data_IF_722067874198
#
_entry.id   IF_722067874198
#
_cell.length_a   1.000
_cell.length_b   1.000
_cell.length_c   1.000
_cell.angle_alpha   90.00
_cell.angle_beta   90.00
_cell.angle_gamma   90.00
#
_symmetry.space_group_name_H-M   'P 1'
#
loop_
_entity.id
_entity.type
_entity.pdbx_description
1 polymer ?
#
# COMPACT_ATOMS: atom_id res chain seq x y z
N UNK A 1 -0.28 20.74 -1.87
CA UNK A 1 1.21 20.49 -2.17
C UNK A 1 1.84 19.44 -2.82
N UNK A 2 2.76 18.88 -3.45
CA UNK A 2 3.16 17.90 -4.25
C UNK A 2 4.39 17.36 -3.18
N UNK A 3 4.28 16.54 -3.25
CA UNK A 3 5.41 15.56 -2.01
C UNK A 3 7.02 16.05 -2.02
N UNK A 4 7.26 16.47 -3.43
CA UNK A 4 8.45 17.27 -4.17
C UNK A 4 8.50 18.44 -3.28
N UNK A 5 7.44 19.66 -3.20
CA UNK A 5 7.62 20.40 -2.80
C UNK A 5 7.71 20.78 -1.65
N UNK A 6 7.33 19.66 -0.94
CA UNK A 6 7.00 19.52 0.74
C UNK A 6 8.72 19.33 1.18
N UNK A 7 9.00 18.19 0.32
CA UNK A 7 10.57 17.98 0.60
C UNK A 7 11.45 18.92 0.58
N UNK A 8 11.17 19.85 -0.71
CA UNK A 8 12.02 20.63 -0.68
C UNK A 8 11.56 22.35 0.68
N UNK A 9 10.70 22.55 1.07
CA UNK A 9 10.47 23.28 1.83
C UNK A 9 10.91 22.89 3.46
N UNK A 10 10.98 21.50 3.91
CA UNK A 10 12.04 20.66 4.68
C UNK A 10 12.84 20.70 4.65
N UNK A 11 13.60 20.52 3.38
CA UNK A 11 14.74 20.44 3.32
C UNK A 11 15.53 21.70 3.26
N UNK A 12 14.78 22.75 2.84
CA UNK A 12 15.46 24.05 3.28
C UNK A 12 15.95 24.58 4.61
N UNK A 13 15.25 23.96 5.74
CA UNK A 13 14.89 24.16 7.25
C UNK A 13 15.75 23.30 7.75
N UNK A 14 15.92 21.76 7.38
CA UNK A 14 16.44 20.72 8.09
C UNK A 14 18.16 19.97 7.41
N UNK A 15 17.89 20.15 5.74
CA UNK A 15 19.21 20.01 5.41
C UNK A 15 20.59 20.35 5.96
N UNK A 16 21.51 19.29 6.28
CA UNK A 16 22.82 19.99 6.78
C UNK A 16 23.75 19.33 5.85
N UNK A 17 25.09 20.47 6.03
CA UNK A 17 26.35 19.49 5.33
C UNK A 17 26.96 18.65 6.57
N UNK A 18 27.64 17.46 6.37
CA UNK A 18 28.47 17.04 7.07
C UNK A 18 29.64 16.85 7.22
N UNK A 19 30.40 16.66 8.04
CA UNK A 19 32.07 17.32 8.11
C UNK A 19 32.30 16.34 6.98
N UNK A 20 32.14 15.82 6.28
CA UNK A 20 32.69 14.88 5.29
C UNK A 20 32.10 15.69 4.14
N UNK A 21 31.68 17.09 4.06
CA UNK A 21 31.14 17.87 3.11
C UNK A 21 29.87 17.02 2.28
N UNK A 22 29.39 16.06 2.92
CA UNK A 22 27.95 15.22 2.02
C UNK A 22 27.13 16.23 2.80
N UNK A 23 26.03 16.13 1.59
CA UNK A 23 24.64 16.83 2.10
C UNK A 23 23.69 15.86 2.89
N UNK A 24 23.43 15.57 4.47
CA UNK A 24 22.33 15.26 4.66
C UNK A 24 21.10 15.26 4.77
N UNK A 25 20.10 14.84 4.34
CA UNK A 25 18.80 14.41 3.96
C UNK A 25 18.22 13.65 5.00
N UNK A 26 18.89 13.36 6.44
CA UNK A 26 18.09 12.36 6.21
C UNK A 26 16.46 12.54 7.28
N UNK A 27 17.22 14.14 8.10
CA UNK A 27 15.73 14.86 8.67
C UNK A 27 14.93 15.11 7.40
N UNK A 28 14.65 15.44 6.62
CA UNK A 28 13.99 15.90 5.36
C UNK A 28 13.17 14.52 5.34
N UNK A 29 13.58 13.98 5.39
CA UNK A 29 12.86 12.25 4.97
C UNK A 29 12.23 11.91 6.49
N UNK A 30 13.02 11.77 6.97
CA UNK A 30 12.08 11.18 8.42
C UNK A 30 10.98 12.36 9.03
N UNK A 31 10.99 13.54 8.50
CA UNK A 31 9.48 13.83 8.49
C UNK A 31 8.81 14.35 7.46
N UNK A 32 9.20 14.08 6.41
CA UNK A 32 8.27 13.96 4.91
C UNK A 32 7.64 12.20 5.48
N UNK A 33 8.06 11.23 5.44
CA UNK A 33 7.76 10.31 6.09
C UNK A 33 6.78 10.44 7.02
N UNK A 34 6.93 10.60 7.87
CA UNK A 34 6.35 11.11 9.36
C UNK A 34 4.92 11.82 9.06
N UNK A 35 5.54 12.75 8.31
CA UNK A 35 4.44 13.65 7.46
C UNK A 35 2.85 13.16 6.57
N UNK A 36 3.40 11.92 5.26
CA UNK A 36 2.69 11.13 4.89
C UNK A 36 2.08 9.96 6.34
N UNK A 37 2.69 9.76 7.21
CA UNK A 37 1.41 8.76 7.96
C UNK A 37 0.51 9.41 8.81
N UNK A 38 0.95 10.89 8.94
CA UNK A 38 -0.28 11.65 9.54
C UNK A 38 -1.49 11.47 8.03
N UNK A 39 -1.04 12.17 7.24
CA UNK A 39 -2.23 11.81 6.12
C UNK A 39 -2.91 10.81 6.24
N UNK A 40 -2.11 9.32 5.91
CA UNK A 40 -2.72 7.80 5.99
C UNK A 40 -3.61 7.91 7.07
N UNK A 41 -3.02 8.08 7.97
CA UNK A 41 -3.41 7.53 9.26
C UNK A 41 -4.56 8.41 9.96
N UNK A 42 -4.33 9.83 10.30
CA UNK A 42 -4.86 10.90 10.90
C UNK A 42 -4.11 11.09 12.08
N UNK A 43 -3.98 12.18 12.47
CA UNK A 43 -3.01 12.89 13.60
C UNK A 43 -3.16 12.30 14.98
N UNK A 44 -4.91 12.12 15.25
CA UNK A 44 -5.25 11.20 16.70
C UNK A 44 -4.87 10.11 16.59
N UNK A 45 -4.93 8.90 15.91
CA UNK A 45 -4.22 7.79 15.77
C UNK A 45 -2.82 7.81 16.04
N UNK A 46 -2.31 8.47 15.24
CA UNK A 46 -0.50 8.70 15.74
C UNK A 46 -0.21 9.40 16.67
N UNK A 47 -1.26 10.43 17.13
CA UNK A 47 -0.56 10.95 18.77
C UNK A 47 -0.65 9.50 19.66
N UNK A 48 -1.69 8.64 19.67
CA UNK A 48 -2.19 7.32 20.51
C UNK A 48 -1.12 6.43 20.63
N UNK A 49 -0.49 6.13 19.42
CA UNK A 49 0.50 4.92 18.99
C UNK A 49 2.05 5.38 19.36
N UNK A 50 1.94 6.40 19.46
CA UNK A 50 3.62 7.16 18.91
C UNK A 50 4.05 7.75 20.41
N UNK A 51 5.13 7.77 20.65
CA UNK A 51 6.09 8.62 21.58
C UNK A 51 5.92 10.30 21.85
N UNK A 52 4.94 10.09 22.80
CA UNK A 52 4.66 12.08 23.02
C UNK A 52 5.82 12.85 22.56
N UNK A 53 6.62 12.69 23.26
CA UNK A 53 7.72 13.34 22.94
C UNK A 53 8.34 13.84 21.62
N UNK A 54 8.59 12.27 20.96
CA UNK A 54 8.67 12.51 19.34
C UNK A 54 7.86 13.02 18.07
N UNK A 55 6.57 13.00 18.98
CA UNK A 55 5.25 13.18 18.22
C UNK A 55 5.19 14.70 18.27
N UNK A 56 5.07 15.26 19.70
CA UNK A 56 5.46 16.98 19.73
C UNK A 56 6.48 17.65 18.78
N UNK A 57 7.89 17.10 19.31
CA UNK A 57 8.54 17.31 18.58
C UNK A 57 8.82 17.21 17.07
N UNK A 58 8.21 16.32 16.58
CA UNK A 58 7.88 16.41 14.50
C UNK A 58 6.63 17.33 14.11
N UNK A 59 5.71 17.61 15.18
CA UNK A 59 4.72 18.49 14.78
C UNK A 59 5.14 19.91 15.18
N UNK A 60 5.97 19.74 16.18
CA UNK A 60 6.63 21.39 15.59
C UNK A 60 7.71 21.91 15.10
N UNK A 61 8.34 20.59 14.38
CA UNK A 61 9.28 20.83 13.31
C UNK A 61 8.75 20.84 11.97
N UNK A 62 7.31 20.40 11.56
CA UNK A 62 6.74 20.85 10.22
C UNK A 62 6.01 21.76 10.22
N UNK A 63 5.79 22.11 11.55
CA UNK A 63 5.09 23.44 11.70
C UNK A 63 6.44 24.87 11.33
N UNK A 64 7.47 24.46 11.82
CA UNK A 64 8.84 25.79 11.63
C UNK A 64 8.81 25.41 9.67
N UNK A 65 8.38 24.34 8.98
CA UNK A 65 7.93 24.59 7.59
C UNK A 65 6.98 24.93 6.85
N UNK A 66 5.85 25.45 8.00
CA UNK A 66 5.19 26.11 7.49
C UNK A 66 3.58 25.04 7.02
N UNK A 67 4.17 23.64 7.84
CA UNK A 67 3.07 22.48 7.26
C UNK A 67 2.26 22.72 8.83
N UNK A 68 0.57 23.52 8.52
CA UNK A 68 0.26 23.36 9.54
C UNK A 68 -0.57 21.92 10.32
N UNK A 69 -1.07 22.08 11.35
CA UNK A 69 -1.73 21.06 11.73
C UNK A 69 -3.04 21.10 11.06
N UNK A 70 -4.11 22.37 10.96
CA UNK A 70 -5.11 22.47 10.15
C UNK A 70 -4.42 21.60 8.25
N UNK A 71 -3.66 21.97 7.46
CA UNK A 71 -3.22 21.66 6.79
C UNK A 71 -3.29 19.63 6.36
N UNK A 72 -2.90 19.42 7.70
CA UNK A 72 -2.64 17.80 7.42
C UNK A 72 -3.72 17.06 7.76
N UNK A 73 -5.17 17.85 8.72
CA UNK A 73 -6.31 17.51 8.82
C UNK A 73 -6.73 17.43 7.63
N UNK A 74 -6.89 18.60 6.76
CA UNK A 74 -7.66 18.63 5.38
C UNK A 74 -6.71 17.57 4.35
N UNK A 75 -5.84 17.54 4.29
CA UNK A 75 -5.22 16.22 3.41
C UNK A 75 -5.62 14.87 3.71
N UNK A 76 -5.67 14.85 4.93
CA UNK A 76 -5.73 13.21 5.73
C UNK A 76 -7.48 13.23 5.18
N UNK A 77 -8.36 14.32 5.48
CA UNK A 77 -9.24 13.91 4.87
C UNK A 77 -9.66 14.19 3.67
N UNK A 78 -9.10 14.56 3.02
CA UNK A 78 -9.02 14.40 1.08
C UNK A 78 -8.87 12.58 0.95
N UNK A 79 -7.68 12.43 1.63
CA UNK A 79 -7.18 10.46 1.34
C UNK A 79 -7.90 10.02 1.94
N UNK A 80 -8.66 10.18 2.94
CA UNK A 80 -9.91 9.41 3.40
C UNK A 80 -10.96 8.80 2.34
N UNK A 81 -11.49 9.90 2.08
CA UNK A 81 -12.42 9.88 1.09
C UNK A 81 -11.95 8.76 -0.87
N UNK A 82 -10.69 9.36 -0.76
CA UNK A 82 -10.64 8.53 -2.32
C UNK A 82 -10.97 7.11 -2.20
N UNK A 83 -10.23 6.28 -0.85
CA UNK A 83 -10.62 4.65 -0.78
C UNK A 83 -11.82 4.47 -0.46
N UNK A 84 -13.15 5.15 -0.26
CA UNK A 84 -15.00 5.10 0.16
C UNK A 84 -15.13 5.19 -0.87
N UNK A 85 -14.47 5.65 -2.40
CA UNK A 85 -15.41 5.93 -3.56
C UNK A 85 -14.54 5.08 -4.40
N UNK A 86 -13.80 4.44 -4.37
CA UNK A 86 -12.91 3.92 -5.36
C UNK A 86 -14.10 2.43 -5.90
N UNK A 87 -14.75 2.86 -6.62
CA UNK A 87 -15.73 1.89 -7.67
C UNK A 87 -14.64 0.80 -7.96
N UNK A 88 -14.21 0.00 -7.59
CA UNK A 88 -13.52 -1.41 -7.64
C UNK A 88 -14.71 -2.09 -8.85
N UNK A 89 -14.56 -2.27 -9.98
CA UNK A 89 -14.60 -3.29 -11.17
C UNK A 89 -14.20 -4.20 -11.16
N UNK A 90 -14.61 -5.78 -10.58
CA UNK A 90 -14.55 -6.97 -10.86
C UNK A 90 -14.50 -7.12 -12.18
N UNK A 91 -13.23 -7.49 -12.55
CA UNK A 91 -13.72 -8.62 -14.48
C UNK A 91 -13.80 -9.86 -13.73
N UNK A 92 -14.87 -10.82 -14.22
CA UNK A 92 -14.92 -12.09 -14.49
C UNK A 92 -14.06 -12.59 -15.31
N UNK A 93 -12.92 -14.01 -14.69
CA UNK A 93 -12.00 -14.16 -15.80
C UNK A 93 -12.53 -15.78 -15.84
N UNK A 94 -13.61 -15.47 -17.13
CA UNK A 94 -14.21 -16.60 -18.13
C UNK A 94 -12.92 -17.54 -18.71
N UNK A 95 -12.80 -18.60 -17.98
CA UNK A 95 -11.90 -19.76 -19.35
C UNK A 95 -13.24 -20.32 -20.33
N UNK A 96 -12.85 -20.46 -21.23
CA UNK A 96 -12.92 -21.86 -22.20
C UNK A 96 -12.27 -23.20 -21.85
N UNK A 97 -12.69 -23.88 -21.11
CA UNK A 97 -11.83 -25.25 -20.60
C UNK A 97 -12.36 -25.85 -22.44
N UNK A 98 -12.89 -25.46 -23.07
CA UNK A 98 -13.23 -26.87 -24.52
C UNK A 98 -12.51 -27.29 -25.10
N UNK A 99 -11.54 -26.18 -25.68
CA UNK A 99 -10.46 -26.81 -26.36
C UNK A 99 -9.09 -25.94 -25.69
N UNK A 100 -8.85 -26.75 -24.63
CA UNK A 100 -7.46 -26.67 -24.71
C UNK A 100 -6.33 -27.69 -25.18
N UNK A 101 -6.90 -28.46 -25.89
CA UNK A 101 -6.27 -29.54 -25.90
C UNK A 101 -5.74 -29.32 -27.60
N UNK A 102 -4.61 -29.84 -27.78
CA UNK A 102 -3.97 -29.72 -29.66
C UNK A 102 -4.30 -30.28 -30.07
N UNK A 103 -4.52 -29.99 -31.76
CA UNK A 103 -5.38 -30.91 -32.68
C UNK A 103 -4.75 -32.12 -32.91
N UNK A 104 -5.83 -33.38 -32.64
CA UNK A 104 -5.69 -34.61 -32.14
C UNK A 104 -4.51 -35.04 -30.76
N UNK A 105 -4.95 -34.30 -29.73
CA UNK A 105 -5.15 -34.82 -28.81
C UNK A 105 -6.18 -35.90 -28.35
N UNK A 106 -5.57 -37.43 -28.04
CA UNK A 106 -6.50 -38.44 -27.70
C UNK A 106 -6.23 -38.40 -25.93
N UNK A 107 -8.08 -38.60 -25.82
CA UNK A 107 -7.65 -38.78 -24.25
C UNK A 107 -7.29 -40.38 -23.56
N UNK A 108 -6.01 -40.33 -23.25
CA UNK A 108 -6.04 -41.60 -22.73
C UNK A 108 -6.79 -42.60 -22.17
N UNK A 109 -7.51 -43.67 -22.96
CA UNK A 109 -8.04 -45.11 -22.42
C UNK A 109 -7.56 -45.65 -21.36
N UNK A 110 -8.48 -45.46 -20.00
CA UNK A 110 -8.16 -46.28 -18.44
C UNK A 110 -8.29 -47.63 -19.44
N UNK A 111 -7.20 -48.12 -18.48
CA UNK A 111 -6.46 -49.99 -19.05
C UNK A 111 -7.78 -50.42 -17.35
N UNK A 112 -8.12 -49.71 -16.21
CA UNK A 112 -9.00 -49.92 -15.38
C UNK A 112 -10.24 -49.26 -15.92
N UNK A 113 -11.45 -50.61 -15.60
CA UNK A 113 -13.11 -49.75 -14.94
C UNK A 113 -12.84 -49.58 -13.70
N UNK A 114 -13.38 -48.08 -13.46
CA UNK A 114 -13.79 -47.71 -12.22
C UNK A 114 -14.99 -48.68 -11.49
N UNK A 115 -15.59 -49.14 -12.21
CA UNK A 115 -16.63 -50.14 -11.34
C UNK A 115 -15.89 -51.10 -10.76
N UNK A 116 -15.22 -51.64 -11.84
CA UNK A 116 -14.45 -53.11 -11.43
C UNK A 116 -13.66 -52.94 -10.08
N UNK A 117 -13.18 -51.76 -10.02
CA UNK A 117 -11.86 -51.00 -9.45
C UNK A 117 -12.50 -50.86 -7.58
N UNK A 118 -13.56 -50.59 -7.56
CA UNK A 118 -14.72 -50.07 -6.82
C UNK A 118 -15.76 -51.60 -6.23
N UNK A 119 -15.79 -52.23 -7.03
CA UNK A 119 -16.05 -53.60 -6.25
C UNK A 119 -17.38 -53.59 -6.33
N UNK A 120 -18.17 -52.62 -7.24
CA UNK A 120 -19.06 -53.53 -7.50
C UNK A 120 -19.42 -53.68 -9.01
N UNK A 121 -19.78 -55.28 -8.50
CA UNK A 121 -20.68 -56.11 -9.48
C UNK A 121 -21.70 -55.71 -10.25
N UNK A 122 -21.94 -55.06 -11.20
CA UNK A 122 -23.29 -55.10 -12.09
C UNK A 122 -23.90 -56.28 -11.01
N UNK A 123 -25.21 -56.49 -10.93
CA UNK A 123 -25.94 -57.64 -11.15
C UNK A 123 -27.00 -57.41 -12.23
N UNK A 124 -26.48 -57.85 -13.25
CA UNK A 124 -28.08 -58.77 -14.29
C UNK A 124 -28.11 -59.38 -13.45
#
# INVERSE_FOLDING_TARGET
MDILEIEEKIGKVFNKTTPTGRLSKVKTRNLTSFLCVLVMIGIEKIKKDHDEKTFKKYMEELKRCGITEEYIRKEHQKERFKRKNQKVEYVELIFDLNNQVPAGYEPPKSQYNIEEMIGKKLKI
#
